data_IF_148873848238
#
_entry.id   IF_148873848238
#
_cell.length_a   1.000
_cell.length_b   1.000
_cell.length_c   1.000
_cell.angle_alpha   90.00
_cell.angle_beta   90.00
_cell.angle_gamma   90.00
#
_symmetry.space_group_name_H-M   'P 1'
#
loop_
_entity.id
_entity.type
_entity.pdbx_description
1 polymer ?
#
# COMPACT_ATOMS: atom_id res chain seq x y z
N UNK A 1 41.22 -12.84 -37.51
CA UNK A 1 40.18 -13.02 -38.44
C UNK A 1 39.43 -14.02 -39.02
N UNK A 2 40.35 -14.94 -39.47
CA UNK A 2 39.22 -16.44 -40.02
C UNK A 2 38.55 -17.00 -39.33
N UNK A 3 39.02 -16.93 -37.91
CA UNK A 3 38.10 -17.54 -36.76
C UNK A 3 36.67 -16.57 -36.74
N UNK A 4 36.52 -15.48 -36.67
CA UNK A 4 35.32 -14.72 -36.97
C UNK A 4 34.59 -14.89 -38.19
N UNK A 5 35.27 -14.72 -39.22
CA UNK A 5 34.17 -15.02 -40.33
C UNK A 5 33.82 -16.47 -40.42
N UNK A 6 34.76 -17.23 -39.97
CA UNK A 6 33.69 -18.82 -39.83
C UNK A 6 32.84 -18.81 -39.17
N UNK A 7 32.52 -18.01 -37.99
CA UNK A 7 31.47 -17.99 -36.90
C UNK A 7 30.32 -17.55 -37.32
N UNK A 8 30.50 -16.94 -38.58
CA UNK A 8 28.88 -16.13 -39.21
C UNK A 8 28.64 -17.02 -40.14
N UNK A 9 29.57 -17.82 -41.20
CA UNK A 9 28.95 -18.63 -42.06
C UNK A 9 28.77 -20.16 -42.02
N UNK A 10 29.21 -20.66 -40.65
CA UNK A 10 28.71 -22.34 -40.55
C UNK A 10 27.11 -22.30 -39.75
N UNK A 11 26.35 -22.72 -39.91
CA UNK A 11 25.05 -23.11 -39.07
C UNK A 11 24.02 -22.14 -38.74
N UNK A 12 24.07 -20.94 -39.60
CA UNK A 12 23.58 -20.03 -39.70
C UNK A 12 21.77 -20.05 -39.25
N UNK A 13 21.32 -21.06 -39.60
CA UNK A 13 19.73 -20.87 -39.01
C UNK A 13 20.03 -21.18 -37.74
N UNK A 14 20.29 -22.30 -37.06
CA UNK A 14 20.92 -22.53 -35.48
C UNK A 14 21.31 -21.51 -35.12
N UNK A 15 22.16 -20.94 -35.49
CA UNK A 15 22.76 -19.61 -34.45
C UNK A 15 21.53 -18.23 -34.78
N UNK A 16 20.84 -18.46 -35.43
CA UNK A 16 19.72 -17.23 -35.65
C UNK A 16 18.75 -17.83 -34.57
N UNK A 17 18.13 -19.26 -34.16
CA UNK A 17 17.43 -19.35 -33.25
C UNK A 17 17.95 -19.46 -31.79
N UNK A 18 19.31 -19.14 -31.75
CA UNK A 18 19.74 -19.29 -30.43
C UNK A 18 20.13 -18.67 -30.17
N UNK A 19 20.30 -17.57 -30.94
CA UNK A 19 20.26 -15.76 -30.55
C UNK A 19 19.25 -15.20 -29.94
N UNK A 20 17.84 -15.60 -30.20
CA UNK A 20 16.53 -15.03 -30.46
C UNK A 20 16.03 -15.66 -29.33
N UNK A 21 16.03 -16.79 -29.22
CA UNK A 21 15.68 -17.62 -28.13
C UNK A 21 16.70 -16.71 -26.60
N UNK A 22 17.69 -16.56 -26.99
CA UNK A 22 18.60 -16.34 -25.64
C UNK A 22 17.62 -14.79 -25.07
N UNK A 23 17.74 -13.94 -26.54
CA UNK A 23 17.64 -12.47 -26.67
C UNK A 23 16.29 -12.34 -26.15
N UNK A 24 14.87 -13.29 -26.42
CA UNK A 24 13.87 -13.53 -25.78
C UNK A 24 13.88 -13.54 -24.52
N UNK A 25 14.38 -14.94 -24.26
CA UNK A 25 14.23 -14.94 -22.66
C UNK A 25 14.77 -14.34 -21.61
N UNK A 26 15.82 -13.42 -21.70
CA UNK A 26 16.74 -12.18 -21.56
C UNK A 26 15.42 -10.87 -21.57
N UNK A 27 15.20 -10.73 -22.76
CA UNK A 27 14.35 -9.30 -22.46
C UNK A 27 12.85 -9.53 -21.99
N UNK A 28 12.34 -10.85 -21.67
CA UNK A 28 11.16 -10.73 -20.65
C UNK A 28 11.90 -11.12 -19.82
N UNK A 29 13.00 -11.62 -19.04
CA UNK A 29 13.13 -11.61 -17.91
C UNK A 29 13.59 -10.05 -17.17
N UNK A 30 14.23 -9.50 -17.84
CA UNK A 30 14.20 -8.16 -17.49
C UNK A 30 12.96 -7.21 -17.01
N UNK A 31 12.51 -7.67 -18.36
CA UNK A 31 11.19 -6.48 -18.07
C UNK A 31 9.95 -6.81 -16.62
N UNK A 32 10.13 -8.32 -16.70
CA UNK A 32 9.49 -8.92 -15.70
C UNK A 32 10.12 -8.82 -14.43
N UNK A 33 11.07 -8.54 -14.05
CA UNK A 33 11.84 -8.01 -12.85
C UNK A 33 11.65 -6.83 -12.83
N UNK A 34 11.46 -5.76 -13.62
CA UNK A 34 11.20 -4.25 -13.35
C UNK A 34 9.69 -3.88 -13.02
N UNK A 35 8.89 -4.62 -14.11
CA UNK A 35 7.42 -4.51 -13.66
C UNK A 35 6.81 -4.32 -12.25
N UNK A 36 7.01 -5.47 -11.59
CA UNK A 36 6.87 -5.36 -10.38
C UNK A 36 7.42 -4.54 -9.08
N UNK A 37 6.91 -3.59 -8.37
CA UNK A 37 7.82 -2.45 -7.45
C UNK A 37 7.37 -2.97 -6.22
N UNK A 38 7.55 -2.19 -4.89
CA UNK A 38 6.84 -1.99 -4.00
C UNK A 38 5.29 -1.65 -3.76
N UNK A 39 5.14 -0.92 -4.81
CA UNK A 39 3.06 -0.93 -4.62
C UNK A 39 2.09 -2.56 -4.93
N UNK A 40 3.04 -3.37 -5.58
CA UNK A 40 2.28 -4.79 -5.63
C UNK A 40 2.21 -5.35 -4.20
N UNK A 41 3.15 -5.13 -3.10
CA UNK A 41 3.01 -5.88 -2.18
C UNK A 41 2.76 -4.65 -1.16
N UNK A 42 2.00 -3.66 -1.26
CA UNK A 42 1.33 -2.30 -0.62
C UNK A 42 0.06 -2.86 -1.14
N UNK A 43 -0.43 -3.33 -2.51
CA UNK A 43 -1.79 -3.68 -2.73
C UNK A 43 -2.08 -4.80 -1.78
N UNK A 44 -1.13 -6.29 -2.04
CA UNK A 44 -1.42 -7.09 -1.31
C UNK A 44 -1.64 -7.31 0.18
N UNK A 45 -0.89 -6.09 1.16
CA UNK A 45 -0.95 -5.74 2.10
C UNK A 45 -2.60 -4.94 2.75
N UNK A 46 -2.76 -4.31 1.83
CA UNK A 46 -4.36 -3.69 1.81
C UNK A 46 -5.59 -4.49 1.46
N UNK A 47 -5.18 -5.15 0.41
CA UNK A 47 -5.92 -6.36 0.36
C UNK A 47 -6.69 -7.29 1.30
N UNK A 48 -5.42 -7.54 2.30
CA UNK A 48 -5.76 -8.60 3.27
C UNK A 48 -6.14 -7.36 4.83
N UNK A 49 -5.79 -6.42 5.10
CA UNK A 49 -6.78 -5.04 4.98
C UNK A 49 -8.55 -4.94 5.16
N UNK A 50 -8.29 -4.80 3.87
CA UNK A 50 -9.98 -5.38 3.42
C UNK A 50 -10.61 -6.34 3.41
N UNK A 51 -10.15 -7.85 2.99
CA UNK A 51 -10.34 -8.89 4.10
C UNK A 51 -10.93 -8.74 5.65
N UNK A 52 -10.04 -8.23 6.25
CA UNK A 52 -9.96 -7.97 8.39
C UNK A 52 -11.33 -7.03 8.26
N UNK A 53 -11.69 -6.25 7.26
CA UNK A 53 -12.53 -5.46 7.48
C UNK A 53 -13.74 -5.86 7.43
N UNK A 54 -13.97 -6.64 6.56
CA UNK A 54 -14.85 -7.54 6.15
C UNK A 54 -15.39 -8.20 6.94
N UNK A 55 -14.42 -8.58 7.96
CA UNK A 55 -14.66 -9.65 8.94
C UNK A 55 -15.48 -9.01 10.64
N UNK A 56 -14.61 -7.33 10.53
CA UNK A 56 -14.82 -6.81 11.67
C UNK A 56 -15.76 -6.38 11.89
N UNK A 57 -15.90 -5.66 10.35
CA UNK A 57 -17.62 -4.69 10.43
C UNK A 57 -17.97 -5.26 9.15
N UNK A 58 -18.67 -6.62 9.00
CA UNK A 58 -19.57 -7.34 7.56
C UNK A 58 -20.56 -6.00 7.42
N UNK A 59 -20.82 -6.01 6.23
CA UNK A 59 -21.61 -5.49 5.42
C UNK A 59 -23.04 -5.54 6.37
N UNK A 60 -23.73 -4.66 6.77
CA UNK A 60 -25.45 -4.85 6.79
C UNK A 60 -25.59 -5.45 8.40
N UNK A 61 -24.14 -5.60 8.79
CA UNK A 61 -24.34 -5.73 10.26
C UNK A 61 -24.44 -4.04 11.38
N UNK A 62 -22.69 -3.52 11.19
CA UNK A 62 -23.06 -2.24 11.83
C UNK A 62 -23.77 -1.29 10.82
N UNK A 63 -25.05 -0.97 11.16
CA UNK A 63 -25.25 0.35 10.19
C UNK A 63 -25.62 1.87 11.22
N UNK A 64 -25.36 2.70 11.49
CA UNK A 64 -25.48 4.36 12.46
C UNK A 64 -26.88 3.89 11.52
N UNK A 65 -28.16 4.50 12.60
CA UNK A 65 -29.26 4.78 12.13
C UNK A 65 -29.07 6.26 11.57
N UNK A 66 -29.25 6.80 10.61
CA UNK A 66 -29.24 8.11 10.58
C UNK A 66 -30.40 9.15 11.35
N UNK A 67 -31.54 8.59 11.63
CA UNK A 67 -32.36 9.08 12.96
C UNK A 67 -32.06 9.07 14.31
N UNK A 68 -31.05 8.64 14.43
CA UNK A 68 -30.51 8.60 16.05
C UNK A 68 -30.74 10.12 16.73
N UNK A 69 -30.03 10.12 17.62
CA UNK A 69 -30.73 11.66 18.23
C UNK A 69 -28.81 12.07 18.19
N UNK A 70 -28.07 10.67 18.07
CA UNK A 70 -26.72 11.39 18.65
C UNK A 70 -25.99 10.24 17.55
N UNK A 71 -26.62 10.62 16.14
CA UNK A 71 -25.80 10.74 14.84
C UNK A 71 -25.31 11.38 14.49
N UNK A 72 -25.86 12.31 14.27
CA UNK A 72 -24.67 13.97 13.83
C UNK A 72 -23.42 13.94 14.37
N UNK A 73 -23.58 13.56 16.37
CA UNK A 73 -22.13 13.83 16.91
C UNK A 73 -21.31 12.99 16.65
N UNK A 74 -21.56 11.58 16.59
CA UNK A 74 -20.81 10.39 16.32
C UNK A 74 -20.14 10.20 15.16
N UNK A 75 -20.92 11.00 13.72
CA UNK A 75 -20.50 11.54 12.35
C UNK A 75 -19.35 12.52 12.49
N UNK A 76 -19.59 13.44 13.21
CA UNK A 76 -18.59 14.43 13.47
C UNK A 76 -17.43 14.28 14.23
N UNK A 77 -17.71 13.23 15.20
CA UNK A 77 -16.65 13.15 16.50
C UNK A 77 -15.87 11.70 15.58
N UNK A 78 -16.65 10.96 16.37
CA UNK A 78 -16.36 9.30 16.08
C UNK A 78 -15.72 9.03 14.16
N UNK A 79 -16.57 9.44 13.69
CA UNK A 79 -16.49 8.39 11.65
C UNK A 79 -15.25 9.64 11.39
N UNK A 80 -15.54 10.96 11.86
CA UNK A 80 -14.50 12.09 11.63
C UNK A 80 -13.30 11.49 11.83
N UNK A 81 -12.98 11.58 13.16
CA UNK A 81 -11.55 11.03 13.75
C UNK A 81 -10.76 10.06 13.39
N UNK A 82 -11.72 9.27 12.76
CA UNK A 82 -10.99 7.58 12.04
C UNK A 82 -10.49 7.91 11.09
N UNK A 83 -10.38 9.06 10.33
CA UNK A 83 -9.53 9.55 9.39
C UNK A 83 -8.04 9.89 9.84
N UNK A 84 -8.64 11.19 11.00
CA UNK A 84 -7.38 11.47 11.16
C UNK A 84 -6.16 10.69 12.47
N UNK A 85 -6.56 9.87 13.10
CA UNK A 85 -6.43 8.56 14.06
C UNK A 85 -5.72 7.88 12.88
N UNK A 86 -6.33 7.16 11.83
CA UNK A 86 -5.60 6.79 10.66
C UNK A 86 -4.33 7.33 10.38
N UNK A 87 -4.27 8.32 9.79
CA UNK A 87 -3.30 8.95 9.38
C UNK A 87 -2.34 9.69 10.46
N UNK A 88 -2.65 9.89 11.13
CA UNK A 88 -1.82 10.72 12.50
C UNK A 88 -0.62 9.18 12.88
N UNK A 89 -1.52 7.81 13.37
CA UNK A 89 -0.73 6.68 13.66
C UNK A 89 0.39 6.50 12.87
N UNK A 90 0.18 6.96 11.67
CA UNK A 90 1.84 6.64 10.91
C UNK A 90 2.66 7.45 10.60
N UNK A 91 2.47 9.11 11.10
CA UNK A 91 3.16 9.66 11.45
C UNK A 91 4.04 9.51 12.76
N UNK A 92 5.81 9.48 12.86
CA UNK A 92 6.47 9.46 13.82
C UNK A 92 6.53 10.36 14.62
N UNK A 93 5.88 10.60 15.71
CA UNK A 93 6.02 11.88 16.71
C UNK A 93 7.81 12.15 17.08
N UNK A 94 8.67 11.06 17.37
CA UNK A 94 9.82 11.13 17.74
C UNK A 94 10.75 11.72 16.69
N UNK A 95 10.66 11.37 15.45
CA UNK A 95 11.71 11.44 14.36
C UNK A 95 11.30 12.64 13.69
N UNK A 96 10.18 13.18 13.18
CA UNK A 96 9.48 13.83 12.10
C UNK A 96 10.23 15.08 12.19
N UNK A 97 10.99 15.59 11.68
CA UNK A 97 10.91 17.47 11.51
C UNK A 97 9.82 17.90 11.16
N UNK A 98 9.76 18.87 12.19
CA UNK A 98 8.00 19.87 12.03
C UNK A 98 7.39 18.83 12.24
N UNK A 99 7.02 18.15 13.35
CA UNK A 99 6.03 17.38 13.17
C UNK A 99 4.89 18.26 13.54
N UNK A 100 4.71 18.95 14.01
CA UNK A 100 3.57 19.81 14.21
C UNK A 100 2.46 20.50 13.17
N UNK A 101 3.81 20.88 12.24
CA UNK A 101 3.30 21.39 10.30
C UNK A 101 3.18 19.90 10.20
N UNK A 102 3.26 18.63 9.85
CA UNK A 102 2.94 17.16 9.29
C UNK A 102 1.83 16.81 9.80
N UNK A 103 1.58 17.05 10.98
CA UNK A 103 0.06 16.49 11.50
C UNK A 103 -0.59 17.50 11.13
N UNK A 104 -0.96 18.54 11.34
CA UNK A 104 -1.61 19.44 10.68
C UNK A 104 -2.05 19.65 9.48
N UNK A 105 -1.37 18.88 8.09
CA UNK A 105 -1.32 19.03 6.86
C UNK A 105 -1.78 17.82 6.49
N UNK A 106 -2.01 16.15 7.58
CA UNK A 106 -2.26 15.11 7.79
C UNK A 106 -3.86 15.34 8.18
N UNK A 107 -3.67 16.27 9.44
CA UNK A 107 -5.55 16.55 10.04
C UNK A 107 -6.47 16.88 8.79
N UNK A 108 -5.68 18.06 8.12
CA UNK A 108 -6.13 18.96 7.14
C UNK A 108 -7.20 17.72 6.02
N UNK A 109 -6.22 17.17 5.72
CA UNK A 109 -6.08 16.25 4.56
C UNK A 109 -7.34 15.25 5.02
N UNK A 110 -7.30 14.70 5.84
CA UNK A 110 -8.48 13.93 6.80
C UNK A 110 -9.76 14.45 6.71
N UNK A 111 -9.21 15.81 7.17
CA UNK A 111 -11.18 16.65 7.10
C UNK A 111 -11.71 16.83 5.98
N UNK A 112 -10.74 17.45 4.78
CA UNK A 112 -10.96 17.66 3.54
C UNK A 112 -11.71 16.28 2.99
N UNK A 113 -10.96 14.77 3.22
CA UNK A 113 -11.13 13.99 2.77
C UNK A 113 -12.86 13.44 3.01
N UNK A 114 -12.81 13.49 4.58
CA UNK A 114 -14.34 13.46 5.40
C UNK A 114 -15.34 14.36 4.94
N UNK A 115 -15.34 15.36 4.39
CA UNK A 115 -16.01 16.71 3.98
C UNK A 115 -16.52 16.07 2.83
N UNK A 116 -15.69 15.76 2.38
CA UNK A 116 -15.99 15.72 0.09
C UNK A 116 -16.80 14.20 -0.36
N UNK A 117 -17.21 13.41 1.12
CA UNK A 117 -17.58 12.18 0.92
C UNK A 117 -19.34 12.54 2.11
N UNK A 118 -18.69 12.56 3.16
CA UNK A 118 -19.57 12.09 4.38
C UNK A 118 -20.45 13.35 4.81
N UNK A 119 -20.47 14.60 4.44
CA UNK A 119 -21.20 15.73 4.55
C UNK A 119 -22.73 15.85 4.22
N UNK A 120 -22.71 15.10 2.64
CA UNK A 120 -23.88 14.60 2.38
C UNK A 120 -24.95 13.78 3.27
N UNK A 121 -24.26 12.98 4.03
CA UNK A 121 -25.08 11.88 4.92
C UNK A 121 -25.82 12.67 6.13
N UNK A 122 -24.69 13.52 6.84
CA UNK A 122 -25.32 14.55 7.75
C UNK A 122 -26.09 15.86 7.29
N UNK A 123 -26.29 15.97 6.20
CA UNK A 123 -27.58 16.77 5.71
C UNK A 123 -28.73 15.98 5.49
N UNK A 124 -28.50 14.76 5.16
CA UNK A 124 -29.95 13.85 4.93
C UNK A 124 -30.05 12.82 5.42
N UNK A 125 -29.58 12.84 6.89
CA UNK A 125 -29.91 12.05 7.61
C UNK A 125 -29.89 10.83 7.58
N UNK A 126 -28.78 10.27 6.21
CA UNK A 126 -28.49 8.93 6.11
C UNK A 126 -27.80 8.04 6.86
N UNK A 127 -28.37 6.87 6.81
CA UNK A 127 -28.15 5.48 7.72
C UNK A 127 -26.10 5.46 6.74
N UNK A 128 -25.38 5.16 8.08
CA UNK A 128 -23.91 4.77 7.11
C UNK A 128 -23.57 3.41 7.93
N UNK A 129 -23.58 2.47 6.53
CA UNK A 129 -23.35 1.40 7.34
C UNK A 129 -21.54 1.57 7.82
N UNK A 130 -21.29 0.84 8.36
CA UNK A 130 -19.74 0.80 9.05
C UNK A 130 -18.77 0.07 7.93
N UNK A 131 -19.21 -1.27 7.01
CA UNK A 131 -18.83 -1.82 6.11
C UNK A 131 -18.24 -0.56 5.07
N UNK A 132 -19.20 -0.10 4.57
CA UNK A 132 -19.00 1.53 3.80
C UNK A 132 -17.54 2.53 4.19
N UNK A 133 -18.03 2.20 5.47
CA UNK A 133 -16.79 3.59 5.97
C UNK A 133 -15.44 2.79 5.69
N UNK A 134 -15.52 1.41 6.05
CA UNK A 134 -14.09 0.77 6.39
C UNK A 134 -13.50 0.71 4.90
N UNK A 135 -14.44 0.38 3.71
CA UNK A 135 -13.81 0.23 2.47
C UNK A 135 -13.22 1.86 2.10
N UNK A 136 -14.29 3.41 2.01
CA UNK A 136 -13.72 4.32 2.40
C UNK A 136 -11.93 4.52 2.92
N UNK A 137 -12.37 4.21 4.09
CA UNK A 137 -10.68 4.39 4.45
C UNK A 137 -9.87 3.62 3.94
N UNK A 138 -9.92 2.12 3.75
CA UNK A 138 -8.98 1.71 2.57
C UNK A 138 -8.79 2.58 1.21
N UNK A 139 -9.48 3.51 0.52
CA UNK A 139 -9.37 4.26 -0.27
C UNK A 139 -8.29 5.74 -0.27
N UNK A 140 -8.90 6.13 1.59
CA UNK A 140 -8.31 7.05 2.02
C UNK A 140 -6.52 6.79 2.45
N UNK A 141 -6.48 5.70 2.55
CA UNK A 141 -5.15 5.19 3.01
C UNK A 141 -4.45 5.04 1.68
N UNK A 142 -5.13 4.73 0.43
CA UNK A 142 -3.88 4.76 -0.74
C UNK A 142 -4.07 6.34 -1.39
N UNK A 143 -4.59 7.00 -0.62
CA UNK A 143 -4.62 8.98 -0.94
C UNK A 143 -3.82 9.22 -0.33
N UNK A 144 -3.32 8.74 0.74
CA UNK A 144 -2.52 9.37 2.21
C UNK A 144 -1.05 8.82 1.68
N UNK A 145 -1.11 7.63 1.02
CA UNK A 145 -0.02 6.97 0.48
C UNK A 145 0.52 7.82 -0.70
N UNK A 146 -0.69 8.52 -1.49
CA UNK A 146 -0.18 9.02 -2.55
C UNK A 146 0.37 10.43 -2.62
N UNK A 147 0.00 11.07 -1.53
CA UNK A 147 -0.06 12.45 -1.05
C UNK A 147 1.16 12.70 -0.36
N UNK A 148 1.40 11.71 0.59
CA UNK A 148 2.48 12.20 2.04
C UNK A 148 3.56 11.03 2.03
N UNK A 149 3.47 10.00 1.11
CA UNK A 149 4.13 9.15 1.17
C UNK A 149 5.03 8.59 -0.28
N UNK A 150 5.88 7.63 -0.46
CA UNK A 150 6.79 7.65 -1.37
C UNK A 150 5.69 6.87 -2.94
N UNK A 151 5.80 7.59 -3.86
CA UNK A 151 5.49 6.87 -5.02
C UNK A 151 5.39 5.39 -5.70
N UNK A 152 7.08 5.20 -4.93
CA UNK A 152 6.97 3.36 -4.93
C UNK A 152 5.83 2.85 -3.95
N UNK A 153 5.50 3.22 -2.71
CA UNK A 153 3.92 2.41 -2.19
C UNK A 153 2.83 2.41 -3.12
N UNK A 154 2.28 2.71 -4.11
CA UNK A 154 0.97 2.91 -4.69
C UNK A 154 1.10 3.09 -6.29
N UNK A 155 2.53 2.79 -6.45
CA UNK A 155 2.95 2.41 -8.29
C UNK A 155 3.46 1.25 -8.98
N UNK A 156 3.69 0.57 -9.93
CA UNK A 156 4.34 -0.50 -9.96
C UNK A 156 5.79 0.23 -10.13
N UNK A 157 6.91 -0.80 -10.57
CA UNK A 157 8.09 -0.58 -10.48
C UNK A 157 8.39 -0.37 -11.35
N UNK A 158 7.96 -0.18 -12.56
CA UNK A 158 8.17 0.41 -13.93
C UNK A 158 8.14 1.67 -13.86
N UNK A 159 6.59 2.19 -13.56
CA UNK A 159 6.23 3.42 -13.70
C UNK A 159 7.18 4.23 -12.26
N UNK A 160 7.16 3.79 -11.77
CA UNK A 160 8.32 4.11 -10.68
C UNK A 160 9.62 4.31 -11.26
N UNK A 161 10.00 3.93 -11.64
CA UNK A 161 11.28 3.84 -12.87
C UNK A 161 11.86 5.32 -13.72
N UNK A 162 10.38 5.48 -13.98
CA UNK A 162 10.31 6.70 -15.06
C UNK A 162 9.99 7.81 -14.39
N UNK A 163 9.49 7.99 -13.13
CA UNK A 163 8.73 9.27 -12.38
C UNK A 163 10.32 9.86 -12.69
N UNK A 164 9.77 11.22 -12.54
CA UNK A 164 11.29 12.22 -12.42
C UNK A 164 12.01 11.86 -10.81
N UNK A 165 13.10 11.84 -10.32
CA UNK A 165 13.78 11.18 -9.21
C UNK A 165 13.74 10.13 -9.13
N UNK A 166 12.84 8.92 -9.70
CA UNK A 166 12.78 7.77 -9.42
C UNK A 166 13.54 6.53 -9.79
N UNK A 167 14.75 6.96 -10.47
CA UNK A 167 15.60 6.22 -10.22
C UNK A 167 16.92 6.77 -8.84
N UNK A 168 16.30 7.69 -8.43
CA UNK A 168 17.54 8.31 -7.45
C UNK A 168 16.86 7.72 -6.10
N UNK A 169 15.24 7.45 -6.02
CA UNK A 169 14.70 7.28 -5.06
C UNK A 169 14.58 5.61 -4.73
N UNK A 170 14.75 5.16 -6.05
CA UNK A 170 14.71 3.25 -5.84
C UNK A 170 15.93 3.21 -5.90
N UNK A 171 16.94 3.75 -6.21
CA UNK A 171 18.39 3.69 -5.34
C UNK A 171 19.15 4.01 -3.90
N UNK A 172 18.32 4.95 -3.59
CA UNK A 172 18.38 5.55 -2.05
C UNK A 172 18.41 4.64 -0.75
N UNK A 173 19.43 4.85 0.22
CA UNK A 173 19.37 3.94 1.48
C UNK A 173 18.18 4.54 2.17
N UNK A 174 17.92 6.04 1.88
CA UNK A 174 16.44 6.17 2.52
C UNK A 174 15.45 5.57 2.54
N UNK A 175 14.96 5.09 1.27
CA UNK A 175 13.90 4.38 0.50
C UNK A 175 14.05 3.03 1.43
N UNK A 176 15.39 2.39 1.27
CA UNK A 176 15.15 0.93 1.61
C UNK A 176 15.69 0.79 3.77
N UNK A 177 15.81 2.21 4.15
CA UNK A 177 15.64 2.11 5.34
C UNK A 177 14.20 2.26 6.19
N UNK A 178 13.19 3.38 4.95
CA UNK A 178 12.01 3.33 5.30
C UNK A 178 11.18 2.15 4.87
N UNK A 179 11.83 1.29 4.03
CA UNK A 179 10.82 0.02 3.26
C UNK A 179 11.25 -0.71 5.07
N UNK A 180 12.28 -1.15 4.87
CA UNK A 180 13.16 -2.37 6.05
C UNK A 180 11.98 -1.83 7.51
N UNK A 181 11.76 -0.55 7.90
CA UNK A 181 10.99 -0.17 8.93
C UNK A 181 9.32 -0.31 8.58
N UNK A 182 9.04 0.13 7.62
CA UNK A 182 7.29 -0.37 7.16
C UNK A 182 7.15 -1.83 7.63
N UNK A 183 8.02 -2.56 6.93
CA UNK A 183 7.99 -4.11 7.27
C UNK A 183 8.35 -4.67 8.46
N UNK A 184 8.92 -4.19 9.16
CA UNK A 184 9.24 -4.71 10.12
C UNK A 184 8.16 -4.52 11.20
N UNK A 185 8.07 -6.06 12.18
CA UNK A 185 7.17 -5.78 13.11
C UNK A 185 7.68 -6.41 14.59
N UNK A 186 7.21 -5.42 14.80
CA UNK A 186 7.69 -5.55 16.63
C UNK A 186 6.64 -6.14 17.73
N UNK A 187 7.08 -6.56 18.96
CA UNK A 187 5.78 -7.45 19.72
C UNK A 187 4.36 -6.22 19.71
N UNK A 188 3.41 -6.21 19.70
CA UNK A 188 2.18 -5.78 19.72
C UNK A 188 1.83 -5.10 20.47
N UNK A 189 2.45 -5.28 22.14
CA UNK A 189 2.09 -5.02 23.15
C UNK A 189 3.19 -3.90 23.21
N UNK A 190 4.59 -4.44 23.51
CA UNK A 190 5.75 -2.92 22.96
C UNK A 190 4.99 -1.88 22.04
N UNK A 191 4.23 -1.87 20.95
CA UNK A 191 3.96 -0.80 19.96
C UNK A 191 2.83 -0.21 21.13
N UNK A 192 1.52 -0.93 21.13
CA UNK A 192 0.96 -0.07 21.60
C UNK A 192 1.52 0.75 23.25
N UNK A 193 2.39 0.38 24.05
CA UNK A 193 2.53 1.11 25.06
C UNK A 193 3.41 1.97 24.52
N UNK A 194 3.93 2.43 23.41
CA UNK A 194 4.75 3.87 22.72
C UNK A 194 3.62 4.85 22.02
N UNK A 195 2.67 4.24 21.78
CA UNK A 195 1.10 4.96 20.65
C UNK A 195 0.12 5.02 22.36
N UNK A 196 0.80 7.23 22.35
CA UNK A 196 -0.43 7.65 22.97
C UNK A 196 -1.47 8.20 22.40
N UNK A 197 -2.69 7.81 22.39
CA UNK A 197 -3.66 8.09 21.93
C UNK A 197 -5.27 8.26 23.22
N UNK A 198 -6.22 8.97 23.07
CA UNK A 198 -7.00 8.95 23.56
C UNK A 198 -7.75 7.48 23.82
N UNK A 199 -8.75 6.97 24.39
CA UNK A 199 -9.82 6.15 24.45
C UNK A 199 -10.60 6.32 23.61
N UNK A 200 -11.35 4.90 23.07
CA UNK A 200 -12.30 4.57 22.01
C UNK A 200 -13.40 5.25 22.76
N UNK A 201 -14.29 6.14 22.19
CA UNK A 201 -15.56 7.04 22.86
C UNK A 201 -16.11 7.97 22.09
N UNK A 202 -17.35 9.22 22.61
CA UNK A 202 -17.70 9.86 21.54
C UNK A 202 -16.71 10.86 21.31
N UNK A 203 -15.63 11.51 21.71
CA UNK A 203 -14.52 12.20 21.17
C UNK A 203 -14.39 11.47 20.03
N UNK A 204 -14.18 10.30 19.47
CA UNK A 204 -13.62 9.74 18.96
C UNK A 204 -12.02 9.24 19.11
N UNK A 205 -11.38 8.58 18.52
CA UNK A 205 -9.75 8.55 18.40
C UNK A 205 -8.81 9.75 18.30
N UNK A 206 -8.27 10.01 19.42
CA UNK A 206 -7.02 11.24 18.84
C UNK A 206 -5.69 10.82 19.41
N UNK A 207 -4.51 10.66 18.43
CA UNK A 207 -3.40 9.99 18.53
C UNK A 207 -2.25 11.52 18.87
N UNK A 208 -2.15 11.16 19.81
CA UNK A 208 -1.37 12.39 20.25
C UNK A 208 0.33 12.13 20.05
N UNK A 209 0.95 10.68 20.60
CA UNK A 209 2.06 10.15 20.03
C UNK A 209 2.14 9.21 19.19
N UNK A 210 2.77 9.15 18.41
CA UNK A 210 3.16 7.49 17.54
C UNK A 210 4.54 7.42 17.39
N UNK A 211 4.87 5.95 17.78
CA UNK A 211 6.04 5.59 16.93
C UNK A 211 6.65 5.40 15.32
N UNK A 212 5.21 5.79 14.90
CA UNK A 212 4.60 6.26 13.33
C UNK A 212 4.76 4.05 12.79
N UNK A 213 4.88 4.63 10.87
CA UNK A 213 4.76 3.54 10.69
C UNK A 213 5.16 2.44 10.70
N UNK A 214 4.48 1.02 11.79
CA UNK A 214 5.23 -0.14 11.80
C UNK A 214 3.75 -1.23 10.90
N UNK A 215 4.06 -1.16 9.64
CA UNK A 215 2.98 -1.04 8.99
C UNK A 215 1.86 -1.94 9.34
N UNK A 216 1.80 -3.83 10.22
CA UNK A 216 1.24 -4.56 10.75
C UNK A 216 1.15 -4.09 11.99
N UNK A 217 1.70 -3.44 13.07
CA UNK A 217 1.23 -3.02 14.30
C UNK A 217 0.64 -1.78 14.53
N UNK A 218 0.82 -1.15 13.36
CA UNK A 218 -0.06 -0.50 13.04
C UNK A 218 -1.79 -0.26 13.07
N UNK A 219 -1.56 -1.23 11.71
CA UNK A 219 -2.60 -1.40 11.53
C UNK A 219 -3.82 -2.64 12.54
N UNK A 220 -3.25 -2.87 13.00
CA UNK A 220 -3.67 -4.37 14.33
C UNK A 220 -4.03 -2.84 14.92
N UNK A 221 -3.01 -2.65 15.68
CA UNK A 221 -3.55 -1.27 16.32
C UNK A 221 -4.37 -0.58 16.10
N UNK A 222 -4.87 -0.01 15.35
CA UNK A 222 -6.05 1.36 14.61
C UNK A 222 -7.57 0.20 14.15
N UNK A 223 -7.16 -1.05 13.79
CA UNK A 223 -8.41 -2.30 13.77
C UNK A 223 -9.02 -2.41 15.03
N UNK A 224 -8.18 -2.37 15.76
CA UNK A 224 -8.86 -3.11 17.42
C UNK A 224 -8.88 -1.95 18.00
N UNK A 225 -8.66 -1.13 17.85
CA UNK A 225 -9.43 0.34 18.52
C UNK A 225 -10.65 0.92 17.77
N UNK A 226 -10.81 0.53 16.56
CA UNK A 226 -12.30 0.50 15.84
C UNK A 226 -13.22 -0.61 16.15
N UNK A 227 -12.89 -1.75 16.50
CA UNK A 227 -13.44 -2.45 17.17
C UNK A 227 -14.31 -2.09 18.57
N UNK A 228 -13.07 -1.86 19.59
CA UNK A 228 -14.00 -0.96 20.86
C UNK A 228 -14.81 -0.36 20.57
N UNK A 229 -14.46 0.83 19.71
CA UNK A 229 -15.55 2.32 18.78
C UNK A 229 -16.96 1.63 18.56
N UNK A 230 -16.79 0.31 18.02
CA UNK A 230 -18.27 -0.56 17.31
C UNK A 230 -18.64 -0.96 18.90
N UNK A 231 -18.05 -1.07 19.76
CA UNK A 231 -18.42 -1.96 21.24
C UNK A 231 -19.14 -0.50 22.12
N UNK A 232 -18.58 0.73 22.11
CA UNK A 232 -19.14 1.77 22.64
C UNK A 232 -20.30 1.99 21.68
N UNK A 233 -21.04 1.86 20.79
CA UNK A 233 -21.79 2.13 19.72
C UNK A 233 -22.90 1.31 20.45
N UNK A 234 -22.78 0.50 20.80
CA UNK A 234 -24.05 -0.61 21.30
C UNK A 234 -24.78 0.31 22.56
N UNK A 235 -23.83 1.17 23.55
CA UNK A 235 -24.82 1.74 24.47
C UNK A 235 -24.00 3.81 24.41
N UNK A 236 -24.04 3.95 23.58
CA UNK A 236 -23.83 5.76 23.59
C UNK A 236 -24.81 6.17 24.31
N UNK A 237 -24.70 7.06 24.98
CA UNK A 237 -25.58 8.02 25.93
C UNK A 237 -26.95 6.75 26.12
N UNK A 238 -26.45 5.74 26.68
CA UNK A 238 -27.37 4.80 27.23
C UNK A 238 -27.92 4.04 26.16
N UNK A 239 -27.93 4.11 25.09
CA UNK A 239 -29.00 3.20 23.85
C UNK A 239 -27.92 3.55 23.37
N UNK A 240 -27.94 2.39 21.92
CA UNK A 240 -27.91 1.62 21.21
C UNK A 240 -27.99 2.82 19.40
N UNK A 241 -26.54 3.08 18.77
CA UNK A 241 -26.87 3.90 17.67
C UNK A 241 -27.17 2.95 16.51
N UNK A 242 -27.16 1.89 16.95
CA UNK A 242 -27.30 1.41 15.25
C UNK A 242 -28.78 1.22 15.27
N UNK A 243 -28.58 0.78 14.11
CA UNK A 243 -30.02 0.23 13.25
C UNK A 243 -30.85 -0.88 14.28
N UNK A 244 -29.51 -2.16 13.92
CA UNK A 244 -30.20 -3.26 14.89
C UNK A 244 -29.91 -3.35 16.32
N UNK A 245 -31.00 -2.74 17.34
CA UNK A 245 -31.04 -2.38 18.72
C UNK A 245 -30.74 -3.94 19.11
N UNK A 246 -30.58 -4.90 18.62
CA UNK A 246 -30.06 -6.11 19.44
C UNK A 246 -28.71 -6.32 19.50
N UNK A 247 -27.92 -5.84 18.90
CA UNK A 247 -26.76 -5.59 18.82
C UNK A 247 -25.87 -5.48 20.32
N UNK A 248 -24.80 -6.44 20.81
CA UNK A 248 -24.22 -6.62 22.36
C UNK A 248 -22.74 -6.88 21.72
N UNK A 249 -22.10 -6.60 22.47
CA UNK A 249 -20.48 -7.15 22.61
C UNK A 249 -20.62 -9.10 21.96
N UNK A 250 -21.29 -9.86 22.72
CA UNK A 250 -21.31 -10.94 22.56
C UNK A 250 -21.90 -11.77 21.25
N UNK A 251 -22.90 -10.92 20.30
CA UNK A 251 -22.98 -10.84 19.03
C UNK A 251 -22.01 -10.24 17.84
N UNK A 252 -21.07 -9.88 18.36
CA UNK A 252 -19.32 -9.20 16.95
C UNK A 252 -19.60 -10.68 16.64
N UNK A 253 -19.26 -10.59 15.05
CA UNK A 253 -18.50 -11.49 14.57
C UNK A 253 -16.65 -11.60 14.68
N UNK A 254 -16.28 -10.38 15.21
CA UNK A 254 -14.40 -10.21 15.71
C UNK A 254 -14.76 -9.40 16.97
N UNK A 255 -13.95 -9.79 17.86
CA UNK A 255 -13.35 -8.79 18.96
C UNK A 255 -11.97 -8.46 19.26
N UNK A 256 -11.35 -8.94 18.42
CA UNK A 256 -9.56 -8.26 17.87
C UNK A 256 -8.84 -9.19 16.47
N UNK A 257 -8.21 -8.44 16.48
CA UNK A 257 -7.26 -8.55 15.05
C UNK A 257 -5.78 -8.69 15.49
N UNK A 258 -5.29 -9.63 15.16
CA UNK A 258 -3.69 -10.01 15.34
C UNK A 258 -3.07 -10.30 14.23
N UNK A 259 -1.55 -9.42 14.40
CA UNK A 259 -0.09 -9.40 13.47
C UNK A 259 -0.57 -10.66 12.23
N UNK A 260 -0.74 -11.85 13.10
CA UNK A 260 -0.60 -12.86 11.92
C UNK A 260 -2.04 -13.08 10.76
N UNK A 261 -3.00 -12.05 11.07
CA UNK A 261 -3.93 -12.50 9.93
C UNK A 261 -4.09 -11.37 8.96
N UNK A 262 -2.82 -10.65 9.08
CA UNK A 262 -2.71 -9.55 7.98
C UNK A 262 -1.11 -10.16 6.87
N UNK A 263 -1.33 -9.54 5.72
CA UNK A 263 -0.15 -9.72 4.95
C UNK A 263 0.91 -9.20 5.53
N UNK A 264 2.30 -10.38 5.55
CA UNK A 264 3.94 -9.42 5.48
C UNK A 264 4.12 -9.28 4.50
N UNK A 265 4.37 -7.77 4.10
CA UNK A 265 5.11 -7.38 2.91
C UNK A 265 6.34 -7.63 2.98
N UNK A 266 6.59 -8.21 1.77
CA UNK A 266 8.20 -8.08 1.63
C UNK A 266 9.11 -7.16 0.62
N UNK A 267 8.85 -5.78 1.56
CA UNK A 267 9.07 -4.36 0.50
C UNK A 267 10.47 -4.77 0.17
N UNK A 268 11.37 -4.69 1.41
CA UNK A 268 13.13 -4.87 0.90
C UNK A 268 13.32 -5.63 -0.29
N UNK A 269 13.19 -6.94 0.16
CA UNK A 269 13.27 -8.12 -1.07
C UNK A 269 12.64 -7.63 -2.46
N UNK A 270 11.56 -7.12 -2.58
CA UNK A 270 11.15 -6.11 -3.88
C UNK A 270 11.81 -5.22 -4.51
N UNK A 271 12.15 -4.39 -3.02
CA UNK A 271 13.10 -3.31 -3.90
C UNK A 271 14.45 -3.44 -4.30
N UNK A 272 15.21 -4.68 -3.50
CA UNK A 272 16.37 -5.57 -4.15
C UNK A 272 16.08 -6.05 -5.44
N UNK A 273 14.95 -6.64 -5.84
CA UNK A 273 14.92 -7.06 -6.95
C UNK A 273 14.09 -6.48 -8.12
N UNK A 274 13.49 -5.34 -7.99
CA UNK A 274 13.23 -3.98 -8.63
C UNK A 274 14.75 -3.51 -9.01
N UNK A 275 15.78 -3.20 -8.20
CA UNK A 275 16.83 -2.65 -8.40
C UNK A 275 17.62 -2.93 -9.36
N UNK A 276 18.02 -4.96 -9.20
CA UNK A 276 18.38 -5.72 -9.65
C UNK A 276 17.72 -5.27 -11.54
N UNK A 277 16.52 -5.76 -11.47
CA UNK A 277 15.51 -5.18 -12.90
C UNK A 277 15.80 -4.17 -13.76
N UNK A 278 15.96 -3.06 -12.82
CA UNK A 278 16.18 -1.62 -13.45
C UNK A 278 17.96 -2.16 -14.24
N UNK A 279 19.33 -2.45 -13.54
CA UNK A 279 19.95 -2.80 -14.25
C UNK A 279 20.38 -3.67 -15.04
N UNK A 280 19.40 -4.65 -15.57
CA UNK A 280 19.34 -5.48 -16.67
C UNK A 280 18.68 -5.16 -17.26
N UNK A 281 17.88 -3.87 -16.83
CA UNK A 281 16.78 -3.34 -18.24
C UNK A 281 17.25 -2.57 -18.79
N UNK A 282 18.80 -1.41 -18.17
CA UNK A 282 19.19 -0.59 -18.85
C UNK A 282 20.78 -1.44 -19.50
N UNK A 283 21.75 -2.79 -19.27
CA UNK A 283 21.85 -3.68 -19.86
C UNK A 283 21.06 -4.32 -21.39
N UNK A 284 19.97 -4.41 -21.13
CA UNK A 284 19.12 -4.62 -22.30
C UNK A 284 19.07 -4.21 -23.31
N UNK A 285 18.91 -2.40 -22.87
CA UNK A 285 18.72 -1.23 -23.40
C UNK A 285 20.10 -1.08 -24.35
N UNK A 286 21.30 -0.52 -23.99
CA UNK A 286 22.31 -0.54 -23.96
C UNK A 286 23.71 -1.31 -24.74
N UNK A 287 23.20 -2.44 -24.04
CA UNK A 287 24.09 -3.64 -24.81
C UNK A 287 23.62 -4.78 -25.19
N UNK A 288 22.78 -5.55 -24.83
CA UNK A 288 21.80 -6.52 -25.55
C UNK A 288 21.00 -6.44 -27.16
N UNK A 289 21.06 -5.38 -26.49
CA UNK A 289 19.77 -5.19 -28.16
C UNK A 289 20.54 -4.57 -29.62
N UNK A 290 21.71 -3.28 -29.40
CA UNK A 290 22.31 -3.50 -30.27
C UNK A 290 23.40 -4.35 -31.06
N UNK A 291 23.91 -5.28 -29.47
CA UNK A 291 24.57 -6.41 -29.75
C UNK A 291 23.90 -7.50 -30.78
N UNK A 292 22.66 -7.81 -30.26
CA UNK A 292 21.71 -8.93 -30.82
C UNK A 292 21.32 -7.80 -32.45
N UNK A 293 21.18 -6.88 -32.50
CA UNK A 293 20.65 -6.53 -33.77
C UNK A 293 22.42 -6.43 -34.85
N UNK A 294 23.34 -5.80 -34.25
CA UNK A 294 24.63 -6.38 -34.92
C UNK A 294 24.66 -7.84 -35.10
N UNK A 295 24.35 -8.77 -34.43
CA UNK A 295 24.62 -10.19 -34.56
C UNK A 295 23.75 -10.77 -35.44
N UNK A 296 22.71 -10.28 -35.59
CA UNK A 296 21.60 -10.58 -36.61
C UNK A 296 21.79 -10.24 -37.86
N UNK A 297 21.79 -9.05 -37.95
CA UNK A 297 22.66 -8.23 -39.64
C UNK A 297 23.92 -9.17 -39.76
N UNK A 298 24.47 -9.42 -38.92
CA UNK A 298 25.54 -9.90 -39.83
C UNK A 298 25.78 -11.54 -40.47
N UNK A 299 24.61 -12.16 -39.37
CA UNK A 299 24.21 -13.59 -39.62
C UNK A 299 23.30 -13.58 -41.29
N UNK A 300 22.46 -12.69 -41.09
CA UNK A 300 21.73 -12.74 -42.24
C UNK A 300 22.48 -12.26 -43.75
N UNK A 301 23.19 -11.24 -43.68
CA UNK A 301 24.44 -10.93 -44.33
C UNK A 301 24.82 -12.04 -45.10
N UNK A 302 25.54 -12.74 -44.01
CA UNK A 302 26.77 -13.90 -44.74
C UNK A 302 25.66 -15.09 -44.99
N UNK A 303 24.06 -15.18 -44.78
CA UNK A 303 23.01 -16.36 -44.98
C UNK A 303 22.66 -15.76 -46.31
N UNK A 304 22.62 -14.73 -46.92
CA UNK A 304 22.55 -14.21 -48.60
C UNK A 304 23.51 -14.04 -49.29
N UNK A 305 25.23 -14.28 -48.91
CA UNK A 305 25.93 -14.03 -49.68
C UNK A 305 26.56 -15.56 -49.86
N UNK A 306 26.61 -16.73 -48.80
CA UNK A 306 26.59 -18.01 -48.95
C UNK A 306 25.90 -18.90 -49.57
N UNK A 307 24.63 -18.48 -50.47
CA UNK A 307 23.46 -18.85 -51.04
C UNK A 307 24.08 -18.35 -52.44
N UNK A 308 24.67 -17.69 -52.75
CA UNK A 308 25.59 -17.44 -53.69
C UNK A 308 26.79 -18.62 -54.08
#
# INVERSE_FOLDING_TARGET
>A
MKKFLNFYSTKVKLKIIVFSSVFAFYFLLSFLMVSPGVGLESLRFINSIHDQISQVMPKGVYVIDGKDPSFNTVLESVVKKSYSADAISTLNSYETVNYEQRRNEYEKFSNDWFESKWSSYREQQKDIDLFDLGNDLVEFDKAVSTEFLSYGYVHAGIQWMFQPGGLSDIFSSERKEDLLRNQTIIDQYLYESKIKSSDPGIDGINVYDSPGTLLINNKVWYLNKQIENIKYGFNVFGHNIFKDKTLNESKMPKTKVSADELYLPHFTDTLDTLRAGVVFFFILLIVVIPGYTFTITMLIINKKKGNK
#
